data_IF_027003634264
#
_entry.id   IF_027003634264
#
_cell.length_a   1.000
_cell.length_b   1.000
_cell.length_c   1.000
_cell.angle_alpha   90.00
_cell.angle_beta   90.00
_cell.angle_gamma   90.00
#
_symmetry.space_group_name_H-M   'P 1'
#
loop_
_entity.id
_entity.type
_entity.pdbx_description
1 polymer ?
#
# COMPACT_ATOMS: atom_id res chain seq x y z
N UNK A 1 30.73 -19.00 22.11
CA UNK A 1 30.51 -18.19 20.54
C UNK A 1 28.92 -17.93 21.07
N UNK A 2 28.65 -16.82 21.13
CA UNK A 2 27.33 -16.52 21.23
C UNK A 2 26.46 -16.06 19.46
N UNK A 3 25.72 -17.44 19.23
CA UNK A 3 25.17 -16.91 17.70
C UNK A 3 23.81 -16.39 18.06
N UNK A 4 23.83 -14.96 17.21
CA UNK A 4 22.50 -14.15 17.19
C UNK A 4 21.68 -15.03 16.11
N UNK A 5 19.90 -15.39 16.59
CA UNK A 5 19.01 -15.94 16.00
C UNK A 5 18.90 -14.77 14.97
N UNK A 6 19.41 -14.74 13.29
CA UNK A 6 18.65 -13.74 12.59
C UNK A 6 17.27 -14.21 12.54
N UNK A 7 16.92 -12.78 12.37
CA UNK A 7 15.11 -12.38 12.63
C UNK A 7 14.58 -12.93 10.75
N UNK A 8 14.39 -14.18 10.78
CA UNK A 8 13.14 -14.61 9.69
C UNK A 8 12.25 -14.05 9.25
N UNK A 9 12.50 -12.84 8.23
CA UNK A 9 11.25 -11.83 7.48
C UNK A 9 10.59 -13.02 6.73
N UNK A 10 9.46 -12.87 6.79
CA UNK A 10 8.45 -13.37 6.23
C UNK A 10 8.07 -12.88 4.77
N UNK A 11 8.13 -13.99 3.53
CA UNK A 11 8.43 -13.61 1.96
C UNK A 11 6.88 -12.65 1.70
N UNK A 12 7.30 -11.22 1.31
CA UNK A 12 6.92 -10.12 0.43
C UNK A 12 6.22 -10.59 -0.50
N UNK A 13 4.72 -10.23 -0.79
CA UNK A 13 4.33 -10.51 -1.85
C UNK A 13 4.65 -9.40 -2.98
N UNK A 14 4.68 -9.61 -4.53
CA UNK A 14 4.90 -8.33 -5.30
C UNK A 14 3.57 -7.61 -5.57
N UNK A 15 3.06 -7.44 -5.17
CA UNK A 15 1.92 -6.40 -5.14
C UNK A 15 2.11 -5.70 -4.27
N UNK A 16 2.42 -6.06 -2.88
CA UNK A 16 2.62 -5.28 -1.63
C UNK A 16 4.22 -3.89 -2.07
N UNK A 17 4.46 -4.39 -3.06
CA UNK A 17 5.81 -3.13 -3.89
C UNK A 17 5.52 -2.83 -4.71
N UNK A 18 4.51 -3.27 -5.20
CA UNK A 18 3.50 -1.98 -6.21
C UNK A 18 3.70 -0.46 -6.11
N UNK A 19 4.21 0.08 -7.08
CA UNK A 19 4.44 1.64 -6.82
C UNK A 19 3.28 1.91 -8.13
N UNK A 20 1.88 2.45 -6.88
CA UNK A 20 0.54 2.74 -7.71
C UNK A 20 0.53 4.69 -7.87
N UNK A 21 0.71 4.44 -9.52
CA UNK A 21 0.87 5.87 -9.82
C UNK A 21 -0.51 6.77 -9.68
N UNK A 22 -0.07 7.95 -9.03
CA UNK A 22 -0.80 9.39 -8.74
C UNK A 22 -1.38 10.30 -9.89
N UNK A 23 -2.55 9.89 -9.74
CA UNK A 23 -3.08 10.81 -10.98
C UNK A 23 -2.81 12.36 -10.74
N UNK A 24 -2.81 12.81 -12.08
CA UNK A 24 -1.90 14.30 -12.31
C UNK A 24 -3.38 15.35 -11.37
N UNK A 25 -1.82 16.49 -11.39
CA UNK A 25 -3.07 17.26 -10.29
C UNK A 25 -4.10 18.01 -11.84
N UNK A 26 -4.95 18.65 -11.06
CA UNK A 26 -5.91 19.58 -11.76
C UNK A 26 -5.69 20.69 -12.34
N UNK A 27 -5.44 20.96 -13.66
CA UNK A 27 -5.34 22.10 -14.29
C UNK A 27 -6.04 23.06 -14.22
N UNK A 28 -7.52 22.60 -13.49
CA UNK A 28 -8.78 23.73 -13.46
C UNK A 28 -9.50 23.34 -12.57
N UNK A 29 -10.82 24.30 -11.91
CA UNK A 29 -11.56 23.59 -11.42
C UNK A 29 -12.93 23.60 -11.72
N UNK A 30 -13.25 23.86 -12.71
CA UNK A 30 -14.30 23.58 -13.80
C UNK A 30 -15.69 22.18 -12.66
N UNK A 31 -16.54 22.40 -12.48
CA UNK A 31 -17.61 21.32 -11.62
C UNK A 31 -17.19 20.00 -12.39
N UNK A 32 -17.16 19.67 -14.02
CA UNK A 32 -16.94 18.47 -14.50
C UNK A 32 -15.45 18.09 -14.18
N UNK A 33 -14.39 18.72 -14.16
CA UNK A 33 -12.79 18.61 -13.89
C UNK A 33 -12.63 18.27 -12.23
N UNK A 34 -13.68 18.23 -11.64
CA UNK A 34 -13.35 18.60 -10.22
C UNK A 34 -13.93 17.15 -10.31
N UNK A 35 -15.22 16.55 -10.29
CA UNK A 35 -16.11 15.59 -10.44
C UNK A 35 -15.14 14.06 -10.78
N UNK A 36 -14.65 14.12 -12.18
CA UNK A 36 -14.19 13.33 -13.27
C UNK A 36 -12.82 13.09 -12.02
N UNK A 37 -11.74 14.08 -11.66
CA UNK A 37 -10.40 13.73 -11.08
C UNK A 37 -11.00 13.36 -9.55
N UNK A 38 -12.04 13.65 -8.91
CA UNK A 38 -12.03 12.76 -7.13
C UNK A 38 -12.78 11.30 -7.68
N UNK A 39 -13.32 10.38 -8.54
CA UNK A 39 -13.57 9.06 -8.77
C UNK A 39 -11.92 8.44 -9.29
N UNK A 40 -11.42 9.02 -9.99
CA UNK A 40 -10.13 8.88 -10.20
C UNK A 40 -9.19 8.84 -9.58
N UNK A 41 -8.95 10.08 -8.47
CA UNK A 41 -8.00 9.85 -7.25
C UNK A 41 -9.02 8.43 -5.98
N UNK A 42 -10.29 8.88 -6.00
CA UNK A 42 -10.54 8.03 -5.45
C UNK A 42 -10.22 6.58 -5.20
N UNK A 43 -10.32 5.60 -6.89
CA UNK A 43 -9.74 4.94 -7.16
C UNK A 43 -8.21 4.58 -7.34
N UNK A 44 -7.60 5.67 -6.72
CA UNK A 44 -6.20 5.74 -6.40
C UNK A 44 -6.08 5.27 -5.07
N UNK A 45 -6.81 6.26 -3.72
CA UNK A 45 -6.67 5.86 -2.70
C UNK A 45 -6.88 4.56 -2.51
N UNK A 46 -8.29 3.88 -2.58
CA UNK A 46 -8.66 2.60 -3.02
C UNK A 46 -7.58 1.78 -2.72
N UNK A 47 -6.67 1.74 -3.92
CA UNK A 47 -5.16 0.76 -4.16
C UNK A 47 -4.63 0.92 -2.98
N UNK A 48 -4.29 2.08 -3.11
CA UNK A 48 -3.20 2.65 -1.49
C UNK A 48 -3.79 1.76 -0.20
N UNK A 49 -4.92 2.36 0.03
CA UNK A 49 -5.74 1.36 1.12
C UNK A 49 -5.09 -0.28 1.38
N UNK A 50 -5.73 -0.75 -0.15
CA UNK A 50 -5.72 -2.09 -0.23
C UNK A 50 -3.68 -2.49 0.60
N UNK A 51 -3.27 -1.42 -0.28
CA UNK A 51 -1.40 -1.96 -0.06
C UNK A 51 -1.33 -1.68 1.01
N UNK A 52 -1.84 -0.95 2.18
CA UNK A 52 -1.80 -0.50 3.78
C UNK A 52 -1.88 -1.77 4.37
N UNK A 53 -3.65 -2.55 3.99
CA UNK A 53 -3.89 -3.14 4.69
C UNK A 53 -3.01 -4.24 4.63
N UNK A 54 -2.40 -4.91 3.63
CA UNK A 54 -1.78 -5.64 2.74
C UNK A 54 -0.72 -6.20 3.61
N UNK A 55 0.17 -4.89 3.68
CA UNK A 55 1.46 -4.84 4.76
C UNK A 55 1.39 -4.89 6.40
N UNK A 56 0.07 -4.27 6.76
CA UNK A 56 -0.38 -4.94 8.11
C UNK A 56 -0.75 -6.11 8.53
N UNK A 57 -1.55 -7.21 7.67
CA UNK A 57 -1.63 -8.34 7.48
C UNK A 57 0.23 -9.38 7.14
N UNK A 58 0.64 -8.70 6.70
CA UNK A 58 1.85 -9.06 5.98
C UNK A 58 2.83 -9.25 7.70
N UNK A 59 2.64 -7.96 8.02
CA UNK A 59 3.43 -7.66 9.75
C UNK A 59 2.43 -8.87 10.47
N UNK A 60 1.47 -8.44 10.97
CA UNK A 60 0.92 -9.33 11.46
C UNK A 60 1.29 -10.81 11.81
N UNK A 61 1.02 -11.70 10.45
CA UNK A 61 1.25 -12.69 9.81
C UNK A 61 2.93 -13.09 10.63
N UNK A 62 3.84 -12.72 10.29
CA UNK A 62 5.27 -12.04 10.81
C UNK A 62 5.42 -12.40 12.63
N UNK A 63 4.37 -11.60 13.31
CA UNK A 63 4.52 -11.31 14.79
C UNK A 63 4.20 -12.37 15.27
N UNK A 64 2.64 -13.45 14.53
CA UNK A 64 2.28 -14.64 15.10
C UNK A 64 3.42 -15.54 15.01
N UNK A 65 4.35 -15.60 13.72
CA UNK A 65 5.16 -16.80 13.99
C UNK A 65 6.45 -16.58 14.59
N UNK A 66 6.56 -15.58 15.25
CA UNK A 66 7.90 -15.23 16.41
C UNK A 66 7.44 -14.93 17.87
N UNK A 67 5.91 -14.88 18.15
CA UNK A 67 5.52 -15.47 19.43
C UNK A 67 5.21 -16.96 19.94
#
# INVERSE_FOLDING_TARGET
MKTVTVAEIPPVSSELLLIHERPERLSGGSPEQLLNHAVVYGAYCQKLEAQVFGWQAWYEKGRLKHD
#
